data_IF_034013250198
#
_entry.id   IF_034013250198
#
_cell.length_a   1.000
_cell.length_b   1.000
_cell.length_c   1.000
_cell.angle_alpha   90.00
_cell.angle_beta   90.00
_cell.angle_gamma   90.00
#
_symmetry.space_group_name_H-M   'P 1'
#
loop_
_entity.id
_entity.type
_entity.pdbx_description
1 polymer ?
#
# COMPACT_ATOMS: atom_id res chain seq x y z
N UNK A 1 10.74 31.06 -0.72
CA UNK A 1 10.60 29.76 -2.09
C UNK A 1 10.85 29.01 -1.16
N UNK A 2 9.58 27.85 -1.93
CA UNK A 2 9.36 26.72 -1.77
C UNK A 2 10.28 25.39 -1.60
N UNK A 3 10.84 25.02 -0.72
CA UNK A 3 11.76 23.52 -1.37
C UNK A 3 11.02 22.78 -1.97
N UNK A 4 11.42 21.91 -3.10
CA UNK A 4 11.46 21.36 -4.37
C UNK A 4 11.08 19.85 -3.21
N UNK A 5 10.30 19.13 -3.94
CA UNK A 5 10.23 17.58 -3.39
C UNK A 5 9.94 16.80 -4.64
N UNK A 6 10.51 15.05 -3.91
CA UNK A 6 10.44 14.25 -5.16
C UNK A 6 9.38 13.63 -4.45
N UNK A 7 8.36 12.85 -4.98
CA UNK A 7 7.56 11.87 -4.37
C UNK A 7 8.12 10.55 -5.31
N UNK A 8 7.84 9.64 -4.22
CA UNK A 8 8.18 8.26 -4.21
C UNK A 8 6.69 7.23 -4.36
N UNK A 9 6.78 6.28 -4.84
CA UNK A 9 5.60 5.37 -4.50
C UNK A 9 6.38 4.19 -4.34
N UNK A 10 5.66 3.10 -3.37
CA UNK A 10 6.05 2.16 -3.59
C UNK A 10 4.59 1.24 -3.95
N UNK A 11 4.43 0.57 -5.04
CA UNK A 11 2.79 -0.29 -4.91
C UNK A 11 3.47 -2.11 -4.45
N UNK A 12 2.92 -1.94 -2.85
CA UNK A 12 3.23 -3.26 -2.55
C UNK A 12 1.98 -4.15 -2.66
N UNK A 13 2.50 -5.49 -2.15
CA UNK A 13 1.28 -6.65 -2.34
C UNK A 13 -0.40 -5.93 -1.31
N UNK A 14 0.10 -4.88 -0.39
CA UNK A 14 -0.79 -4.96 0.95
C UNK A 14 -1.34 -3.35 0.60
N UNK A 15 -0.77 -2.85 0.40
CA UNK A 15 -0.45 -1.26 0.26
C UNK A 15 0.04 -0.44 -0.62
N UNK A 16 -0.57 0.42 -0.76
CA UNK A 16 0.40 1.76 -1.95
C UNK A 16 0.54 2.75 -0.83
N UNK A 17 1.66 2.97 -0.96
CA UNK A 17 2.39 4.55 -0.30
C UNK A 17 2.87 5.14 -1.21
N UNK A 18 2.87 6.49 -0.46
CA UNK A 18 3.95 8.02 -1.50
C UNK A 18 4.39 8.23 0.16
N UNK A 19 5.45 8.99 -0.14
CA UNK A 19 6.69 9.45 0.37
C UNK A 19 6.94 10.96 -0.56
N UNK A 20 6.50 11.96 0.26
CA UNK A 20 7.36 13.03 -0.16
C UNK A 20 8.99 13.46 0.11
N UNK A 21 9.72 13.80 -0.31
CA UNK A 21 10.98 13.76 0.63
C UNK A 21 11.66 14.80 -0.65
N UNK A 22 12.05 15.30 0.37
CA UNK A 22 12.86 16.58 0.31
C UNK A 22 14.23 16.94 -0.96
N UNK A 23 15.14 18.10 -0.63
CA UNK A 23 16.39 17.42 -1.30
C UNK A 23 17.72 17.44 -0.39
N UNK A 24 17.56 17.37 0.62
CA UNK A 24 18.45 16.58 1.88
C UNK A 24 17.76 15.22 2.27
N UNK A 25 17.30 14.69 1.65
CA UNK A 25 16.44 13.40 1.44
C UNK A 25 16.15 12.97 2.73
N UNK A 26 15.53 14.32 3.28
CA UNK A 26 14.38 14.06 4.71
C UNK A 26 12.74 13.57 3.91
N UNK A 27 12.45 12.59 4.56
CA UNK A 27 10.92 11.96 4.38
C UNK A 27 10.16 13.34 5.27
N UNK A 28 9.34 14.21 4.21
CA UNK A 28 8.69 15.43 4.97
C UNK A 28 6.78 15.04 5.12
N UNK A 29 6.43 14.16 3.83
CA UNK A 29 5.17 13.41 4.27
C UNK A 29 5.33 11.70 3.75
N UNK A 30 4.30 11.20 4.25
CA UNK A 30 3.90 9.65 3.75
C UNK A 30 2.66 9.58 4.25
N UNK A 31 1.93 9.11 3.43
CA UNK A 31 1.11 8.20 3.66
C UNK A 31 0.47 7.10 2.73
N UNK A 32 -0.28 6.51 3.21
CA UNK A 32 -0.94 4.65 2.65
C UNK A 32 -2.17 4.40 2.71
N UNK A 33 -2.55 3.83 2.05
CA UNK A 33 -3.83 3.17 1.72
C UNK A 33 -3.82 1.47 1.60
N UNK A 34 -3.90 1.52 2.90
CA UNK A 34 -4.17 -0.57 3.01
C UNK A 34 -5.17 -1.00 2.18
N UNK A 35 -5.22 -1.82 1.37
CA UNK A 35 -6.12 -2.31 0.54
C UNK A 35 -7.58 -2.92 1.31
N UNK A 36 -6.98 -4.09 2.20
CA UNK A 36 -8.07 -4.63 3.08
C UNK A 36 -9.42 -3.94 4.02
N UNK A 37 -8.22 -3.04 4.23
CA UNK A 37 -8.96 -1.78 5.23
C UNK A 37 -9.98 -0.80 4.53
N UNK A 38 -9.33 -0.17 3.56
CA UNK A 38 -9.69 0.79 3.16
C UNK A 38 -10.89 1.05 1.75
N UNK A 39 -9.96 -0.51 0.94
CA UNK A 39 -11.08 -1.12 0.00
C UNK A 39 -11.49 -2.51 0.22
N UNK A 40 -12.64 -2.54 1.36
CA UNK A 40 -12.86 -3.99 1.77
C UNK A 40 -13.68 -4.70 0.78
N UNK A 41 -14.41 -3.74 -0.11
CA UNK A 41 -15.27 -3.96 -1.50
C UNK A 41 -14.67 -4.84 -2.39
N UNK A 42 -13.52 -5.01 -2.08
CA UNK A 42 -12.79 -6.01 -3.51
C UNK A 42 -12.55 -7.66 -2.75
N UNK A 43 -13.24 -7.63 -1.32
CA UNK A 43 -12.38 -8.73 -0.30
C UNK A 43 -11.40 -9.37 -0.54
N UNK A 44 -10.12 -8.68 -0.72
CA UNK A 44 -8.90 -9.32 -0.65
C UNK A 44 -8.73 -9.27 0.94
N UNK A 45 -7.76 -10.22 1.13
CA UNK A 45 -6.88 -11.08 2.29
C UNK A 45 -5.42 -10.55 2.15
N UNK A 46 -5.34 -10.00 2.90
CA UNK A 46 -3.64 -10.08 2.45
C UNK A 46 -3.06 -9.20 1.42
N UNK A 47 -4.23 -7.94 0.96
CA UNK A 47 -4.07 -7.50 -0.49
C UNK A 47 -3.88 -8.42 -1.95
N UNK A 48 -4.40 -9.52 -1.50
CA UNK A 48 -4.36 -10.79 -2.38
C UNK A 48 -5.93 -11.40 -2.43
N UNK A 49 -6.44 -11.65 -4.05
CA UNK A 49 -7.42 -12.44 -3.58
C UNK A 49 -7.46 -14.08 -3.76
N UNK A 50 -7.68 -14.62 -2.29
CA UNK A 50 -7.15 -15.95 -2.34
C UNK A 50 -8.55 -17.00 -2.90
N UNK A 51 -8.12 -16.84 -4.57
CA UNK A 51 -9.50 -18.04 -4.74
C UNK A 51 -9.32 -19.07 -4.33
N UNK A 52 -10.38 -19.68 -3.56
CA UNK A 52 -10.43 -20.79 -2.71
C UNK A 52 -11.39 -21.72 -4.47
N UNK A 53 -10.31 -22.30 -4.91
CA UNK A 53 -10.62 -23.11 -5.42
C UNK A 53 -10.27 -24.90 -5.02
N UNK A 54 -11.10 -25.29 -4.28
CA UNK A 54 -11.63 -26.60 -3.47
C UNK A 54 -9.70 -27.28 -3.39
N UNK A 55 -9.90 -27.59 -1.80
CA UNK A 55 -9.45 -28.29 -1.08
C UNK A 55 -8.10 -27.74 0.17
N UNK A 56 -7.92 -27.90 0.82
CA UNK A 56 -7.25 -27.65 2.50
C UNK A 56 -7.62 -26.43 3.79
N UNK A 57 -7.90 -26.68 4.57
CA UNK A 57 -8.33 -27.77 5.54
C UNK A 57 -9.11 -27.99 5.99
N UNK A 58 -9.90 -28.95 5.92
CA UNK A 58 -10.96 -29.41 7.42
C UNK A 58 -10.19 -30.51 7.91
N UNK A 59 -9.46 -30.08 9.20
CA UNK A 59 -8.55 -31.68 9.51
C UNK A 59 -8.89 -30.66 11.03
#
# INVERSE_FOLDING_TARGET
MAEGAYLAWDFSTQQVKAFAVDEKLNVIYEESINFDKELPEFGTQGGVLVSMTLAACSL
#
